data_IF_248144365266
#
_entry.id   IF_248144365266
#
_cell.length_a   1.000
_cell.length_b   1.000
_cell.length_c   1.000
_cell.angle_alpha   90.00
_cell.angle_beta   90.00
_cell.angle_gamma   90.00
#
_symmetry.space_group_name_H-M   'P 1'
#
loop_
_entity.id
_entity.type
_entity.pdbx_description
1 polymer ?
#
# COMPACT_ATOMS: atom_id res chain seq x y z
N UNK A 1 -7.41 -11.32 8.70
CA UNK A 1 -8.23 -10.39 9.19
C UNK A 1 -8.14 -10.68 10.98
N UNK A 2 -8.73 -11.76 11.56
CA UNK A 2 -8.83 -11.86 12.81
C UNK A 2 -7.30 -11.62 13.78
N UNK A 3 -6.42 -11.54 13.33
CA UNK A 3 -5.27 -11.30 13.95
C UNK A 3 -4.59 -9.91 14.32
N UNK A 4 -5.09 -9.15 13.50
CA UNK A 4 -5.30 -7.20 13.33
C UNK A 4 -6.21 -7.20 14.27
N UNK A 5 -7.43 -7.68 14.52
CA UNK A 5 -7.99 -7.60 15.43
C UNK A 5 -8.19 -7.67 16.73
N UNK A 6 -7.31 -8.87 17.12
CA UNK A 6 -6.53 -9.41 18.41
C UNK A 6 -5.16 -8.36 18.83
N UNK A 7 -4.61 -8.06 17.68
CA UNK A 7 -3.24 -6.94 18.05
C UNK A 7 -3.73 -5.54 18.53
N UNK A 8 -5.00 -5.38 18.36
CA UNK A 8 -5.85 -4.08 18.47
C UNK A 8 -6.86 -4.44 20.01
N UNK A 9 -6.95 -5.47 20.31
CA UNK A 9 -7.36 -5.40 21.95
C UNK A 9 -6.09 -5.26 22.36
N UNK A 10 -5.02 -5.72 21.85
CA UNK A 10 -3.91 -5.89 22.97
C UNK A 10 -3.22 -4.84 23.65
N UNK A 11 -2.68 -4.91 24.81
CA UNK A 11 -2.07 -3.90 25.36
C UNK A 11 -0.67 -3.87 25.09
N UNK A 12 -0.23 -4.36 23.53
CA UNK A 12 1.25 -4.17 23.22
C UNK A 12 1.75 -2.90 23.20
N UNK A 13 2.72 -2.78 23.20
CA UNK A 13 3.53 -1.45 22.35
C UNK A 13 2.94 -0.94 21.20
N UNK A 14 2.98 0.23 20.47
CA UNK A 14 2.02 0.53 19.46
C UNK A 14 2.85 0.20 18.36
N UNK A 15 4.38 0.27 18.52
CA UNK A 15 5.44 0.01 17.69
C UNK A 15 5.30 -1.65 17.32
N UNK A 16 4.86 -2.60 17.95
CA UNK A 16 4.63 -3.88 18.04
C UNK A 16 4.07 -3.84 17.28
N UNK A 17 2.55 -3.41 17.83
CA UNK A 17 1.30 -3.57 17.12
C UNK A 17 1.25 -3.41 15.27
N UNK A 18 2.15 -2.17 15.40
CA UNK A 18 2.02 -1.50 14.05
C UNK A 18 2.87 -2.84 12.69
N UNK A 19 3.90 -3.07 13.64
CA UNK A 19 4.37 -4.07 13.03
C UNK A 19 3.78 -5.51 12.35
N UNK A 20 3.37 -5.74 13.37
CA UNK A 20 1.94 -6.91 13.21
C UNK A 20 1.44 -6.31 12.19
N UNK A 21 0.69 -5.35 12.28
CA UNK A 21 -0.20 -5.13 11.33
C UNK A 21 0.23 -5.27 9.62
N UNK A 22 1.44 -4.80 9.44
CA UNK A 22 2.07 -4.84 8.39
C UNK A 22 3.05 -6.19 8.24
N UNK A 23 3.34 -6.75 8.76
CA UNK A 23 3.33 -8.58 8.27
C UNK A 23 1.97 -8.98 7.68
N UNK A 24 0.73 -8.50 8.63
CA UNK A 24 -0.37 -9.35 8.63
C UNK A 24 -0.69 -9.06 7.16
N UNK A 25 -0.73 -8.13 6.71
CA UNK A 25 -1.33 -7.44 5.68
C UNK A 25 -0.18 -7.39 4.11
N UNK A 26 0.88 -7.66 4.73
CA UNK A 26 2.07 -8.25 3.88
C UNK A 26 1.78 -9.90 3.43
N UNK A 27 1.81 -10.66 4.57
CA UNK A 27 1.07 -11.95 4.15
C UNK A 27 0.31 -12.57 3.19
N UNK A 28 -1.43 -11.16 3.92
CA UNK A 28 -2.85 -11.56 2.78
C UNK A 28 -2.39 -11.13 1.90
N UNK A 29 -1.94 -10.28 1.20
CA UNK A 29 -1.42 -9.36 -0.52
C UNK A 29 -0.73 -10.66 -0.65
N UNK A 30 0.24 -11.67 -0.35
CA UNK A 30 0.92 -12.43 -0.59
C UNK A 30 -0.31 -14.08 -0.57
N UNK A 31 -1.07 -14.08 -0.09
CA UNK A 31 -2.05 -15.34 -0.16
C UNK A 31 -2.77 -15.06 -1.37
N UNK A 32 -3.30 -13.47 -1.31
CA UNK A 32 -4.47 -13.18 -2.27
C UNK A 32 -3.91 -13.23 -3.72
N UNK A 33 -2.21 -13.05 -3.83
CA UNK A 33 -1.92 -12.87 -5.16
C UNK A 33 -1.84 -14.19 -5.61
N UNK A 34 -1.49 -15.36 -5.15
CA UNK A 34 -1.40 -16.69 -5.26
C UNK A 34 -1.66 -17.59 -5.44
N UNK A 35 -3.10 -18.01 -4.48
CA UNK A 35 -3.72 -18.65 -4.49
C UNK A 35 -5.46 -18.16 -4.82
N UNK A 36 -5.86 -18.31 -5.73
CA UNK A 36 -7.12 -17.67 -5.67
C UNK A 36 -8.87 -18.22 -4.79
N UNK A 37 -8.73 -19.43 -4.22
CA UNK A 37 -8.77 -19.36 -2.83
C UNK A 37 -9.06 -18.80 -1.83
N UNK A 38 -7.69 -18.09 -1.64
CA UNK A 38 -7.36 -17.10 -0.46
C UNK A 38 -8.26 -16.24 -1.50
N UNK A 39 -8.67 -15.58 -2.07
CA UNK A 39 -9.85 -14.34 -3.05
C UNK A 39 -11.11 -15.11 -2.05
N UNK A 40 -11.47 -16.26 -2.79
CA UNK A 40 -12.71 -16.28 -1.97
C UNK A 40 -13.08 -16.61 -0.85
N UNK A 41 -12.28 -17.24 0.02
CA UNK A 41 -12.09 -16.97 1.53
C UNK A 41 -12.02 -15.24 2.10
N UNK A 42 -11.48 -14.93 1.36
CA UNK A 42 -11.58 -13.62 1.86
C UNK A 42 -12.99 -12.58 1.82
N UNK A 43 -13.11 -12.91 0.62
CA UNK A 43 -14.48 -12.33 0.21
C UNK A 43 -15.94 -13.04 1.34
N UNK A 44 -15.70 -14.27 1.89
CA UNK A 44 -16.44 -15.40 1.92
C UNK A 44 -17.54 -15.47 0.94
N UNK A 45 -17.24 -16.37 0.07
CA UNK A 45 -18.35 -16.25 -1.44
C UNK A 45 -19.28 -17.48 -0.96
N UNK A 46 -19.09 -18.36 -0.07
CA UNK A 46 -19.92 -19.80 0.37
C UNK A 46 -20.54 -18.97 1.59
N UNK A 47 -20.60 -18.39 2.31
CA UNK A 47 -21.49 -18.16 3.27
C UNK A 47 -22.06 -16.39 3.22
N UNK A 48 -23.21 -16.55 2.69
CA UNK A 48 -24.11 -15.19 2.64
C UNK A 48 -24.13 -14.08 3.36
N UNK A 49 -24.24 -14.46 4.45
CA UNK A 49 -24.44 -13.80 5.81
C UNK A 49 -22.64 -13.07 6.12
N UNK A 50 -21.99 -13.69 5.32
CA UNK A 50 -20.57 -12.74 5.47
C UNK A 50 -20.04 -12.18 4.46
N UNK A 51 -20.13 -12.54 3.06
CA UNK A 51 -20.36 -12.13 2.00
C UNK A 51 -19.83 -10.40 2.06
N UNK A 52 -18.59 -10.54 1.41
CA UNK A 52 -17.95 -8.90 1.76
C UNK A 52 -16.96 -8.54 3.03
N UNK A 53 -17.61 -9.23 3.69
CA UNK A 53 -17.63 -8.86 5.58
C UNK A 53 -15.77 -8.20 6.08
N UNK A 54 -15.08 -9.03 4.92
CA UNK A 54 -13.54 -8.87 5.72
C UNK A 54 -13.26 -7.64 4.45
N UNK A 55 -14.00 -7.53 3.23
CA UNK A 55 -13.70 -6.16 2.30
C UNK A 55 -14.00 -5.07 3.30
N UNK A 56 -15.17 -4.91 3.96
CA UNK A 56 -15.32 -3.67 3.98
C UNK A 56 -14.52 -3.65 5.50
N UNK A 57 -14.22 -5.02 6.28
CA UNK A 57 -12.92 -4.46 7.35
C UNK A 57 -11.77 -3.89 6.70
N UNK A 58 -11.56 -4.60 5.40
CA UNK A 58 -10.02 -3.55 4.55
C UNK A 58 -10.13 -1.86 4.84
N UNK A 59 -11.43 -1.32 4.42
CA UNK A 59 -11.77 -0.04 4.00
C UNK A 59 -11.33 0.56 5.72
N UNK A 60 -12.05 0.03 6.78
CA UNK A 60 -11.75 0.66 7.95
C UNK A 60 -10.41 0.67 8.64
N UNK A 61 -9.64 -0.09 7.82
CA UNK A 61 -8.11 -0.57 8.35
C UNK A 61 -7.76 0.40 7.48
N UNK A 62 -7.80 0.69 6.27
CA UNK A 62 -7.40 1.88 5.29
C UNK A 62 -7.62 2.77 5.93
N UNK A 63 -8.69 3.50 6.11
CA UNK A 63 -9.20 4.80 6.28
C UNK A 63 -8.51 5.03 7.70
N UNK A 64 -8.31 4.02 8.71
CA UNK A 64 -7.53 4.43 9.69
C UNK A 64 -5.92 4.45 9.51
N UNK A 65 -5.40 4.31 8.82
CA UNK A 65 -4.06 4.14 8.16
C UNK A 65 -3.75 5.63 7.56
N UNK A 66 -5.17 6.30 6.70
CA UNK A 66 -4.83 7.54 6.19
C UNK A 66 -4.59 8.64 7.54
N UNK A 67 -5.15 8.47 8.44
CA UNK A 67 -5.23 9.17 9.62
C UNK A 67 -3.83 9.67 10.52
N UNK A 68 -3.30 8.50 10.60
CA UNK A 68 -2.22 8.11 11.67
C UNK A 68 -0.82 8.53 10.26
N UNK A 69 -0.48 8.49 9.32
CA UNK A 69 0.16 8.67 8.59
C UNK A 69 0.41 10.06 7.72
N UNK A 70 -0.58 11.21 8.38
CA UNK A 70 -0.92 12.79 8.11
C UNK A 70 0.45 13.44 8.70
N UNK A 71 1.38 12.74 9.12
CA UNK A 71 3.08 13.63 9.90
C UNK A 71 3.91 13.63 9.45
N UNK A 72 4.07 13.07 8.12
CA UNK A 72 5.69 12.81 7.31
C UNK A 72 5.37 12.29 6.24
N UNK A 73 4.93 13.91 5.05
CA UNK A 73 5.21 14.30 3.74
C UNK A 73 6.08 15.66 3.74
N UNK A 74 7.36 15.84 3.85
CA UNK A 74 7.89 16.97 3.58
C UNK A 74 8.58 15.95 2.75
N UNK A 75 8.30 16.53 0.55
CA UNK A 75 8.83 16.29 -0.37
C UNK A 75 10.27 17.01 -0.27
N UNK A 76 10.84 15.45 -0.15
CA UNK A 76 12.71 15.79 -0.79
C UNK A 76 12.36 15.52 -2.05
N UNK A 77 12.12 16.42 -3.04
CA UNK A 77 12.64 16.38 -4.33
C UNK A 77 14.12 16.06 -4.35
N UNK A 78 14.71 15.00 -4.76
CA UNK A 78 16.45 14.70 -4.69
C UNK A 78 15.94 14.64 -6.29
N UNK A 79 16.83 15.51 -7.11
CA UNK A 79 16.53 15.60 -8.51
C UNK A 79 17.18 14.44 -9.75
N UNK A 80 16.40 13.43 -10.24
CA UNK A 80 17.79 12.36 -10.93
C UNK A 80 18.85 13.50 -11.89
N UNK A 81 20.03 12.85 -11.50
CA UNK A 81 21.06 13.15 -12.53
C UNK A 81 21.21 11.90 -13.18
N UNK A 82 20.89 11.96 -14.50
CA UNK A 82 21.76 10.78 -15.24
C UNK A 82 23.09 10.81 -15.43
N UNK A 83 23.51 9.46 -14.97
CA UNK A 83 24.88 9.24 -15.34
C UNK A 83 25.28 8.75 -16.35
N UNK A 84 25.01 8.77 -17.55
CA UNK A 84 26.16 7.74 -18.51
C UNK A 84 27.96 7.97 -18.85
N UNK A 85 28.03 7.04 -18.83
CA UNK A 85 29.56 7.01 -19.47
C UNK A 85 30.82 6.08 -18.97
N UNK A 86 31.19 5.16 -19.39
CA UNK A 86 32.15 4.87 -19.82
C UNK A 86 33.65 5.36 -19.23
N UNK A 87 34.28 4.15 -19.08
CA UNK A 87 35.91 4.17 -19.47
C UNK A 87 36.91 4.18 -18.27
N UNK A 88 37.19 3.42 -17.59
CA UNK A 88 39.05 2.85 -17.69
C UNK A 88 39.86 3.23 -17.18
N UNK A 89 40.74 2.29 -16.34
CA UNK A 89 42.56 2.56 -15.71
C UNK A 89 42.68 3.28 -14.49
N UNK A 90 42.84 2.40 -13.90
CA UNK A 90 44.20 2.01 -13.07
C UNK A 90 44.76 2.34 -11.78
N UNK A 91 45.37 2.41 -10.65
CA UNK A 91 46.37 2.30 -10.01
C UNK A 91 46.73 2.55 -8.53
N UNK A 92 47.00 1.59 -8.19
CA UNK A 92 47.81 1.44 -6.88
C UNK A 92 47.40 1.38 -5.40
N UNK A 93 47.38 0.60 -4.68
CA UNK A 93 47.78 0.01 -2.98
C UNK A 93 48.57 0.69 -2.33
N UNK A 94 48.47 1.25 -1.19
CA UNK A 94 49.18 1.56 -0.05
C UNK A 94 49.13 1.59 1.11
N UNK A 95 49.51 0.27 2.02
CA UNK A 95 49.19 0.18 3.59
C UNK A 95 49.73 1.32 4.40
N UNK A 96 49.69 1.84 5.09
CA UNK A 96 49.82 1.97 6.54
C UNK A 96 49.30 2.77 7.79
N UNK A 97 49.43 1.90 8.98
CA UNK A 97 49.06 2.06 9.70
C UNK A 97 49.37 3.15 10.86
N UNK A 98 48.24 4.00 11.82
CA UNK A 98 48.60 4.59 12.98
C UNK A 98 47.29 5.39 13.23
N UNK A 99 47.38 5.19 15.07
CA UNK A 99 46.54 4.97 15.62
C UNK A 99 46.31 6.20 16.81
N UNK A 100 44.51 5.89 17.23
CA UNK A 100 44.37 6.95 17.80
C UNK A 100 43.78 8.39 18.07
N UNK A 101 42.43 8.74 17.76
CA UNK A 101 41.80 9.82 18.54
C UNK A 101 40.26 9.44 18.63
N UNK A 102 39.99 9.27 19.87
CA UNK A 102 38.43 9.02 20.45
C UNK A 102 38.21 10.49 20.69
N UNK A 103 37.09 10.74 20.55
CA UNK A 103 36.07 12.01 20.57
C UNK A 103 34.70 11.80 20.45
N UNK A 104 33.87 11.54 21.03
CA UNK A 104 32.64 11.21 20.86
C UNK A 104 31.86 12.49 20.06
N UNK A 105 31.23 11.40 18.75
CA UNK A 105 30.86 11.90 18.25
C UNK A 105 29.19 11.84 18.37
N UNK A 106 28.11 12.74 19.12
CA UNK A 106 27.56 12.68 19.06
C UNK A 106 26.31 12.62 17.54
N UNK A 107 26.34 11.92 16.60
CA UNK A 107 25.63 11.18 15.59
C UNK A 107 24.71 10.12 15.76
N UNK A 108 24.36 9.49 16.82
CA UNK A 108 23.21 8.44 16.99
C UNK A 108 21.92 8.72 17.15
N UNK A 109 21.39 10.23 17.24
CA UNK A 109 20.30 10.61 17.00
C UNK A 109 19.53 10.54 15.36
N UNK A 110 20.18 10.79 14.74
CA UNK A 110 19.52 10.98 13.47
C UNK A 110 19.34 10.06 12.19
N UNK A 111 19.76 8.96 12.41
CA UNK A 111 19.65 7.81 11.97
C UNK A 111 18.75 7.03 12.02
N UNK A 112 17.65 7.07 13.31
CA UNK A 112 16.57 6.18 13.09
C UNK A 112 14.82 6.58 13.30
N UNK A 113 15.11 7.84 12.00
CA UNK A 113 13.93 8.04 11.14
C UNK A 113 13.91 7.10 10.45
N UNK A 114 13.09 5.84 10.93
CA UNK A 114 12.28 4.69 10.16
C UNK A 114 11.61 5.28 9.18
N UNK A 115 11.74 4.88 7.76
CA UNK A 115 10.67 5.25 6.83
C UNK A 115 9.65 5.05 7.64
N UNK A 116 8.59 5.90 7.31
CA UNK A 116 7.12 5.73 7.30
C UNK A 116 6.57 4.75 7.21
N UNK A 117 5.86 3.61 7.54
CA UNK A 117 5.44 2.36 6.67
C UNK A 117 4.08 2.51 6.25
N UNK A 118 4.15 2.33 4.71
CA UNK A 118 2.98 2.80 4.34
C UNK A 118 2.37 1.51 4.10
N UNK A 119 1.39 1.18 5.10
CA UNK A 119 0.42 -0.27 4.93
C UNK A 119 -0.75 0.11 4.42
N UNK A 120 -1.15 1.18 3.79
CA UNK A 120 -2.52 1.44 2.46
C UNK A 120 -1.86 0.97 1.24
N UNK A 121 -0.70 1.01 1.10
CA UNK A 121 -0.19 0.36 0.02
C UNK A 121 -0.84 -1.42 0.34
N UNK A 122 -0.39 -2.12 1.52
CA UNK A 122 -0.74 -3.43 1.00
C UNK A 122 -2.07 -3.75 0.80
N UNK A 123 -3.06 -3.09 1.65
CA UNK A 123 -4.66 -3.14 1.51
C UNK A 123 -4.86 -2.97 -0.27
N UNK A 124 -4.47 -1.36 -0.79
CA UNK A 124 -4.42 -1.29 -2.44
C UNK A 124 -3.99 -2.26 -2.63
N UNK A 125 -3.08 -3.18 -3.05
CA UNK A 125 -2.30 -4.47 -3.06
C UNK A 125 -3.70 -5.46 -3.07
N UNK A 126 -3.56 -5.97 -2.41
CA UNK A 126 -5.13 -6.96 -1.86
C UNK A 126 -6.36 -6.19 -2.69
N UNK A 127 -6.54 -5.69 -2.95
CA UNK A 127 -7.87 -4.91 -3.53
C UNK A 127 -7.07 -4.74 -4.86
N UNK A 128 -6.06 -4.86 -5.72
CA UNK A 128 -5.89 -5.38 -7.13
C UNK A 128 -6.09 -6.93 -7.12
N UNK A 129 -5.74 -7.48 -6.19
CA UNK A 129 -5.92 -9.48 -6.08
C UNK A 129 -7.55 -9.40 -6.39
N UNK A 130 -8.11 -8.90 -5.33
CA UNK A 130 -9.19 -8.74 -5.15
C UNK A 130 -10.19 -9.21 -6.54
N UNK A 131 -9.67 -7.85 -7.14
CA UNK A 131 -10.64 -7.45 -8.86
C UNK A 131 -10.44 -8.58 -9.64
N UNK A 132 -9.09 -9.18 -9.56
CA UNK A 132 -8.98 -10.32 -10.67
C UNK A 132 -9.76 -11.26 -10.77
N UNK A 133 -10.80 -11.09 -9.72
CA UNK A 133 -12.24 -12.54 -9.84
C UNK A 133 -13.35 -11.80 -10.16
N UNK A 134 -14.53 -12.15 -10.74
CA UNK A 134 -15.68 -11.59 -10.97
C UNK A 134 -16.56 -10.92 -9.55
N UNK A 135 -16.20 -11.88 -8.74
CA UNK A 135 -16.98 -12.10 -7.55
C UNK A 135 -16.55 -10.24 -6.62
N UNK A 136 -15.24 -10.38 -6.71
CA UNK A 136 -14.61 -9.65 -6.04
C UNK A 136 -14.51 -7.69 -7.10
N UNK A 137 -14.83 -8.30 -7.65
CA UNK A 137 -15.59 -6.64 -8.96
C UNK A 137 -16.52 -6.66 -8.55
N UNK A 138 -17.64 -7.18 -8.23
CA UNK A 138 -19.28 -6.87 -7.62
C UNK A 138 -18.99 -6.05 -6.54
N UNK A 139 -18.48 -6.91 -5.65
CA UNK A 139 -18.52 -6.24 -3.71
C UNK A 139 -17.45 -5.17 -4.05
N UNK A 140 -16.76 -4.85 -4.65
CA UNK A 140 -16.26 -3.52 -4.86
C UNK A 140 -16.64 -2.90 -5.52
N UNK A 141 -17.71 -2.61 -6.41
CA UNK A 141 -18.38 -1.57 -7.38
C UNK A 141 -19.81 -1.64 -6.40
N UNK A 142 -20.25 -2.58 -5.51
CA UNK A 142 -21.52 -1.92 -4.90
C UNK A 142 -21.14 -1.54 -3.51
N UNK A 143 -19.68 -1.54 -3.25
CA UNK A 143 -19.56 -0.72 -2.13
C UNK A 143 -19.04 0.50 -2.19
N UNK A 144 -19.85 1.94 -2.13
CA UNK A 144 -20.27 2.91 -2.39
C UNK A 144 -18.76 3.64 -1.90
N UNK A 145 -18.48 3.33 -0.05
CA UNK A 145 -17.61 3.91 0.63
C UNK A 145 -16.26 3.36 -0.18
N UNK A 146 -15.97 1.97 -0.47
CA UNK A 146 -15.06 1.77 -1.22
C UNK A 146 -14.37 2.38 -2.63
N UNK A 147 -15.70 2.86 -3.58
CA UNK A 147 -15.69 3.34 -4.42
C UNK A 147 -15.36 4.53 -4.09
N UNK A 148 -15.42 5.49 -3.40
CA UNK A 148 -15.26 6.85 -2.99
C UNK A 148 -13.70 6.75 -2.89
N UNK A 149 -12.89 6.13 -1.64
CA UNK A 149 -12.03 6.06 -0.85
C UNK A 149 -10.93 5.53 -2.46
N UNK A 150 -11.29 4.36 -3.50
CA UNK A 150 -10.50 4.11 -4.16
C UNK A 150 -10.09 5.37 -5.42
N UNK A 151 -11.62 6.15 -5.89
CA UNK A 151 -11.51 7.52 -6.53
C UNK A 151 -10.65 8.42 -5.94
N UNK A 152 -10.70 8.75 -4.20
CA UNK A 152 -10.00 9.85 -4.22
C UNK A 152 -8.30 9.27 -4.05
N UNK A 153 -8.16 7.46 -4.38
CA UNK A 153 -6.54 7.38 -4.32
C UNK A 153 -5.80 7.59 -5.87
N UNK A 154 -6.89 7.86 -6.72
CA UNK A 154 -6.61 8.34 -7.94
C UNK A 154 -5.83 10.02 -7.98
N UNK A 155 -6.32 10.72 -6.91
CA UNK A 155 -5.63 12.57 -6.77
C UNK A 155 -4.65 12.16 -5.63
N UNK A 156 -4.59 11.05 -4.90
CA UNK A 156 -2.76 10.57 -3.77
C UNK A 156 -1.73 11.54 -4.26
N UNK A 157 -1.08 12.09 -3.38
CA UNK A 157 0.47 12.45 -3.62
C UNK A 157 1.20 11.46 -3.85
N UNK A 158 0.67 9.85 -3.87
CA UNK A 158 1.90 8.74 -3.56
C UNK A 158 1.37 7.74 -4.99
N UNK A 159 2.38 8.54 -6.03
CA UNK A 159 2.42 7.50 -7.03
C UNK A 159 1.78 5.99 -7.07
N UNK A 160 2.30 5.13 -6.76
CA UNK A 160 1.96 3.87 -5.97
C UNK A 160 0.46 3.70 -6.00
N UNK A 161 -0.26 4.47 -4.98
CA UNK A 161 -1.30 4.56 -4.49
C UNK A 161 -2.61 4.35 -5.90
N UNK A 162 -1.94 5.76 -6.59
CA UNK A 162 -2.41 6.28 -7.92
C UNK A 162 -2.86 4.29 -8.67
N UNK A 163 -1.65 4.28 -8.88
CA UNK A 163 -1.02 3.17 -9.86
C UNK A 163 -2.10 2.03 -9.25
N UNK A 164 -2.21 1.71 -7.90
CA UNK A 164 -3.19 0.63 -7.55
C UNK A 164 -4.64 1.27 -7.86
N UNK A 165 -4.66 2.00 -7.42
CA UNK A 165 -6.50 2.51 -8.01
C UNK A 165 -6.90 2.44 -9.11
N UNK A 166 -5.82 3.09 -9.75
CA UNK A 166 -6.08 2.71 -11.58
C UNK A 166 -6.02 1.20 -12.52
N UNK A 167 -5.50 0.15 -11.50
CA UNK A 167 -5.44 -1.15 -11.87
C UNK A 167 -6.95 -1.78 -11.24
N UNK A 168 -7.16 -1.33 -10.31
CA UNK A 168 -8.11 -2.06 -9.63
C UNK A 168 -9.82 -1.51 -10.47
N UNK A 169 -10.02 -0.44 -11.35
CA UNK A 169 -10.90 0.35 -12.25
C UNK A 169 -10.50 -0.49 -13.58
N UNK A 170 -9.21 -0.45 -13.93
CA UNK A 170 -8.66 -1.69 -15.13
C UNK A 170 -9.46 -2.99 -14.91
N UNK A 171 -9.24 -3.44 -14.26
CA UNK A 171 -9.82 -4.72 -14.08
C UNK A 171 -11.42 -5.39 -13.71
N UNK A 172 -11.67 -4.18 -13.00
CA UNK A 172 -13.16 -3.73 -13.59
C UNK A 172 -13.64 -3.68 -14.59
N UNK A 173 -12.82 -3.08 -15.62
CA UNK A 173 -13.43 -2.18 -16.68
C UNK A 173 -14.07 -2.92 -17.98
N UNK A 174 -13.39 -4.97 -17.68
CA UNK A 174 -13.78 -5.45 -18.84
C UNK A 174 -14.76 -5.86 -19.03
N UNK A 175 -15.86 -5.97 -18.03
CA UNK A 175 -17.23 -6.70 -18.48
C UNK A 175 -18.47 -5.10 -18.22
N UNK A 176 -18.86 -5.47 -19.54
CA UNK A 176 -19.85 -4.16 -19.42
C UNK A 176 -20.91 -3.89 -18.55
N UNK A 177 -21.50 -4.89 -17.71
CA UNK A 177 -22.29 -5.19 -16.73
C UNK A 177 -21.73 -4.17 -15.38
N UNK A 178 -20.35 -4.16 -15.39
CA UNK A 178 -19.66 -3.41 -14.35
C UNK A 178 -19.04 -2.10 -14.97
N UNK A 179 -19.74 -1.35 -15.57
CA UNK A 179 -19.47 0.18 -15.85
C UNK A 179 -20.68 1.04 -15.42
N UNK A 180 -21.79 0.54 -15.01
CA UNK A 180 -22.55 1.53 -14.44
C UNK A 180 -21.83 1.80 -12.69
N UNK A 181 -21.19 0.70 -12.35
CA UNK A 181 -20.56 1.13 -11.03
C UNK A 181 -19.65 2.11 -10.90
N UNK A 182 -18.53 1.95 -12.09
CA UNK A 182 -17.33 2.42 -12.16
C UNK A 182 -17.59 4.25 -12.72
N UNK A 183 -18.72 4.21 -13.27
CA UNK A 183 -19.25 5.72 -13.86
C UNK A 183 -19.88 6.22 -12.45
N UNK A 184 -20.57 5.11 -11.63
CA UNK A 184 -20.80 6.34 -10.23
C UNK A 184 -19.57 6.73 -9.18
N UNK A 185 -18.11 5.78 -9.30
CA UNK A 185 -16.94 6.24 -8.87
C UNK A 185 -16.90 7.28 -8.84
N UNK A 186 -16.86 8.24 -9.68
CA UNK A 186 -16.45 9.34 -10.81
C UNK A 186 -14.87 9.29 -10.93
N UNK A 187 -14.24 7.81 -11.25
CA UNK A 187 -12.97 7.93 -11.38
C UNK A 187 -12.78 8.27 -12.45
N UNK A 188 -13.29 8.91 -13.75
CA UNK A 188 -13.08 9.26 -14.56
C UNK A 188 -12.60 11.04 -14.73
N UNK A 189 -11.70 11.37 -14.62
CA UNK A 189 -11.93 12.84 -14.02
C UNK A 189 -11.15 13.30 -16.00
N UNK A 190 -11.81 13.85 -16.39
CA UNK A 190 -11.47 14.32 -17.46
C UNK A 190 -10.45 15.64 -17.20
N UNK A 191 -9.37 15.34 -17.97
CA UNK A 191 -8.24 16.88 -17.63
C UNK A 191 -8.81 17.38 -18.87
N UNK A 192 -9.89 18.42 -18.30
CA UNK A 192 -10.14 19.66 -19.12
C UNK A 192 -8.91 20.69 -19.36
N UNK A 193 -7.99 20.39 -20.33
CA UNK A 193 -7.08 20.94 -20.81
C UNK A 193 -7.53 22.80 -20.58
N UNK A 194 -7.37 23.84 -19.90
CA UNK A 194 -7.73 24.68 -20.47
C UNK A 194 -6.66 25.92 -20.86
#
# INVERSE_FOLDING_TARGET
>A
MRLIDSVEASDHPQSLQRGLEEMTLMLLSNLTASHVSAVDDLLQVTDEDLRGFYLGKLLTYYTRFTVDDGCSVEVAVAGEQQQEDGGDDNKKLSEGDAVRSNSGGNKSEELNKTVPRDLQRWILQILLNVTRVADGQELLLEDDDWLMALSDCLSSLNPRHRLLAAQCFRNCSFQRERHPGILRSRCLVCVLSA
#
